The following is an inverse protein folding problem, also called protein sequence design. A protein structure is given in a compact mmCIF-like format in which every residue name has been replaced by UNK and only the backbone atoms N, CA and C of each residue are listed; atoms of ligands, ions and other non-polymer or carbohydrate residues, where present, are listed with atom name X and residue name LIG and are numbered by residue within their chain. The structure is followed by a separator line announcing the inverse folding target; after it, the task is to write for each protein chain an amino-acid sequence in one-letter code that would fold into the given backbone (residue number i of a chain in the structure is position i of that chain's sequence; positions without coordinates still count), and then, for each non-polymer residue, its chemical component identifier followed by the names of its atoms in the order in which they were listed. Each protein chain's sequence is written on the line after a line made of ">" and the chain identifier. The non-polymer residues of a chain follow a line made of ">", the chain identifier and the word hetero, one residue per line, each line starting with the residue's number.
data_IF_102835927340
#
_entry.id   IF_102835927340
#
_cell.length_a   1.000
_cell.length_b   1.000
_cell.length_c   1.000
_cell.angle_alpha   90.00
_cell.angle_beta   90.00
_cell.angle_gamma   90.00
#
_symmetry.space_group_name_H-M   'P 1'
#
loop_
_entity.id
_entity.type
_entity.pdbx_description
1 polymer ?
#
# COMPACT_ATOMS: atom_id res chain seq x y z
N UNK A 1 -2.57 -6.72 30.00
CA UNK A 1 -1.33 -5.89 29.76
C UNK A 1 -0.89 -5.84 28.35
N UNK A 2 -1.31 -5.39 27.55
CA UNK A 2 -1.15 -5.23 26.41
C UNK A 2 0.04 -5.42 25.90
N UNK A 3 0.51 -6.12 24.81
CA UNK A 3 2.20 -6.44 24.71
C UNK A 3 2.66 -4.95 23.33
N UNK A 4 3.54 -4.62 24.04
CA UNK A 4 3.81 -3.27 23.09
C UNK A 4 4.46 -4.34 21.62
N UNK A 5 3.70 -4.07 20.87
CA UNK A 5 3.93 -4.99 19.85
C UNK A 5 5.62 -3.93 19.04
N UNK A 6 6.15 -3.86 18.74
CA UNK A 6 7.46 -3.61 18.94
C UNK A 6 7.38 -3.70 17.37
N UNK A 7 7.79 -2.39 15.97
CA UNK A 7 7.69 -2.53 14.93
C UNK A 7 8.92 -2.34 15.12
N UNK A 8 9.22 -3.55 13.72
CA UNK A 8 10.45 -3.99 13.38
C UNK A 8 11.05 -2.83 12.18
N UNK A 9 10.51 -2.09 11.91
CA UNK A 9 10.84 -1.25 10.32
C UNK A 9 11.26 -1.41 9.19
N UNK A 10 10.16 -2.96 8.79
CA UNK A 10 10.66 -4.08 7.74
C UNK A 10 9.91 -3.58 6.95
N UNK A 11 9.97 -3.68 5.05
CA UNK A 11 9.22 -4.05 4.42
C UNK A 11 9.51 -5.27 3.60
N UNK A 12 8.24 -5.53 3.07
CA UNK A 12 8.33 -7.00 2.58
C UNK A 12 9.14 -7.46 1.23
N UNK A 13 9.90 -8.53 0.98
CA UNK A 13 10.55 -8.34 -0.21
C UNK A 13 9.65 -8.30 -1.69
N UNK A 14 9.00 -8.73 -2.07
CA UNK A 14 8.08 -8.49 -2.56
C UNK A 14 7.98 -6.95 -3.37
N UNK A 15 7.77 -5.87 -2.53
CA UNK A 15 8.10 -4.64 -2.78
C UNK A 15 9.66 -4.27 -3.30
N UNK A 16 10.33 -4.79 -3.06
CA UNK A 16 11.49 -4.99 -4.09
C UNK A 16 11.76 -5.06 -5.49
N UNK A 17 10.89 -6.37 -5.27
CA UNK A 17 10.78 -7.20 -6.74
C UNK A 17 10.13 -6.29 -7.75
N UNK A 18 8.91 -5.07 -6.97
CA UNK A 18 8.29 -4.06 -7.58
C UNK A 18 9.03 -3.11 -8.10
N UNK A 19 10.00 -2.71 -7.52
CA UNK A 19 10.92 -1.76 -7.83
C UNK A 19 11.82 -2.16 -8.82
N UNK A 20 12.25 -2.75 -8.76
CA UNK A 20 13.45 -3.95 -9.87
C UNK A 20 12.40 -4.10 -11.44
N UNK A 21 10.91 -4.45 -11.28
CA UNK A 21 9.92 -4.51 -12.14
C UNK A 21 10.06 -3.49 -13.05
N UNK A 22 9.54 -1.99 -11.65
CA UNK A 22 9.55 -0.82 -12.24
C UNK A 22 10.68 -0.78 -13.27
N UNK A 23 12.16 -0.64 -12.98
CA UNK A 23 13.17 -0.34 -13.36
C UNK A 23 13.48 -0.61 -15.00
N UNK A 24 13.52 -1.81 -14.58
CA UNK A 24 13.88 -2.78 -16.19
C UNK A 24 12.11 -2.59 -16.92
N UNK A 25 10.76 -1.88 -16.54
CA UNK A 25 10.23 -1.55 -17.47
C UNK A 25 10.20 -0.47 -18.15
N UNK A 26 10.88 0.36 -17.03
CA UNK A 26 11.42 2.25 -17.62
C UNK A 26 12.68 2.08 -18.98
N UNK A 27 13.65 0.69 -18.66
CA UNK A 27 14.51 0.62 -19.15
C UNK A 27 15.50 1.53 -18.14
N UNK A 28 15.57 2.15 -16.57
CA UNK A 28 16.25 2.53 -15.60
C UNK A 28 17.90 1.85 -15.41
N UNK A 29 18.62 2.37 -15.09
CA UNK A 29 19.51 1.67 -14.41
C UNK A 29 19.58 0.76 -13.04
N UNK A 30 19.17 0.08 -12.50
CA UNK A 30 18.71 -0.86 -11.39
C UNK A 30 19.86 -0.68 -10.32
N UNK A 31 19.40 -0.08 -9.62
CA UNK A 31 20.27 0.33 -8.07
C UNK A 31 21.14 -1.10 -7.76
N UNK A 32 22.33 -1.15 -7.43
CA UNK A 32 22.89 -1.91 -7.09
C UNK A 32 22.01 -2.62 -5.35
N UNK A 33 21.87 -1.67 -4.37
CA UNK A 33 21.08 -2.25 -3.53
C UNK A 33 19.65 -3.02 -3.87
N UNK A 34 19.51 -2.40 -4.64
CA UNK A 34 18.11 -3.61 -5.43
C UNK A 34 18.20 -4.66 -5.74
N UNK A 35 19.63 -4.82 -6.47
CA UNK A 35 19.57 -6.04 -6.80
C UNK A 35 20.08 -7.22 -5.25
N UNK A 36 20.93 -6.70 -4.77
CA UNK A 36 21.21 -7.18 -3.11
C UNK A 36 20.57 -7.75 -2.75
N UNK A 37 18.82 -6.73 -2.79
CA UNK A 37 18.02 -7.38 -1.45
C UNK A 37 16.88 -8.26 -2.42
N UNK A 38 17.11 -8.35 -3.26
CA UNK A 38 16.31 -9.33 -4.00
C UNK A 38 15.91 -10.52 -3.69
N UNK A 39 16.62 -11.67 -2.85
CA UNK A 39 16.55 -12.56 -2.33
C UNK A 39 15.89 -12.85 -0.72
N UNK A 40 15.71 -11.51 -0.22
CA UNK A 40 15.65 -11.72 1.21
C UNK A 40 14.29 -11.12 1.19
N UNK A 41 13.16 -12.43 2.18
CA UNK A 41 12.28 -12.43 2.84
C UNK A 41 11.02 -10.86 2.91
N UNK A 42 12.27 -10.26 3.36
CA UNK A 42 12.07 -8.91 4.54
C UNK A 42 13.54 -8.21 4.35
N UNK A 43 13.66 -6.33 4.27
CA UNK A 43 14.24 -5.78 4.34
C UNK A 43 14.00 -4.58 4.82
N UNK A 44 15.22 -3.47 5.59
CA UNK A 44 15.22 -2.47 6.04
C UNK A 44 13.68 -1.18 5.82
N UNK A 45 13.37 -0.51 6.38
CA UNK A 45 13.17 0.64 5.84
C UNK A 45 13.36 1.72 5.10
N UNK A 46 14.78 2.39 6.04
CA UNK A 46 15.49 2.88 5.51
C UNK A 46 16.29 2.46 3.57
N UNK A 47 16.44 1.11 3.88
CA UNK A 47 16.94 1.07 2.34
C UNK A 47 15.66 1.07 1.57
N UNK A 48 14.12 0.62 2.05
CA UNK A 48 13.05 1.17 1.18
C UNK A 48 13.08 2.43 0.10
N UNK A 49 12.82 3.47 1.47
CA UNK A 49 12.90 4.80 1.33
C UNK A 49 14.61 5.14 0.29
N UNK A 50 15.26 4.68 0.69
CA UNK A 50 16.92 5.14 -0.08
C UNK A 50 16.74 4.46 -1.60
N UNK A 51 16.08 3.73 -1.77
CA UNK A 51 15.89 3.34 -3.20
C UNK A 51 15.09 3.59 -3.61
N UNK A 52 13.73 4.19 -2.88
CA UNK A 52 12.62 5.34 -3.71
C UNK A 52 13.47 6.23 -4.26
N UNK A 53 14.24 7.17 -3.47
CA UNK A 53 15.00 8.26 -3.58
C UNK A 53 16.09 8.34 -5.01
N UNK A 54 16.59 6.85 -4.65
CA UNK A 54 17.37 7.14 -6.01
C UNK A 54 16.71 6.53 -7.09
N UNK A 55 15.61 5.73 -7.13
CA UNK A 55 14.64 6.05 -8.74
C UNK A 55 14.14 7.38 -9.06
N UNK A 56 13.86 7.73 -8.16
CA UNK A 56 13.27 9.41 -7.86
C UNK A 56 14.56 10.56 -8.61
N UNK A 57 15.84 10.24 -8.07
CA UNK A 57 16.65 11.31 -9.09
C UNK A 57 17.08 10.26 -10.46
N UNK A 58 16.72 8.94 -10.65
CA UNK A 58 17.00 8.58 -12.00
C UNK A 58 15.95 9.43 -13.30
N UNK A 59 14.69 9.21 -12.57
CA UNK A 59 13.67 9.75 -13.71
C UNK A 59 12.71 10.69 -12.74
N UNK A 60 13.26 12.28 -12.47
CA UNK A 60 12.98 13.17 -12.00
C UNK A 60 11.31 13.85 -12.08
N UNK A 61 10.44 13.36 -11.92
CA UNK A 61 9.09 13.66 -12.53
C UNK A 61 7.62 12.99 -11.08
N UNK A 62 6.76 14.71 -10.64
CA UNK A 62 5.85 13.97 -10.00
C UNK A 62 5.07 12.47 -10.39
N UNK A 63 4.72 12.19 -9.24
CA UNK A 63 4.19 11.01 -9.24
C UNK A 63 4.65 9.55 -9.23
N UNK A 64 6.35 9.64 -8.88
CA UNK A 64 6.85 8.57 -8.89
C UNK A 64 6.47 6.82 -8.29
N UNK A 65 5.85 7.21 -6.93
CA UNK A 65 5.29 6.26 -6.47
C UNK A 65 3.61 5.98 -7.31
N UNK A 66 3.19 6.72 -7.88
CA UNK A 66 1.79 6.22 -8.57
C UNK A 66 2.32 5.96 -10.01
N UNK A 67 3.56 5.72 -10.86
CA UNK A 67 3.91 5.08 -11.56
C UNK A 67 4.10 3.06 -11.71
N UNK A 68 5.01 3.88 -10.15
CA UNK A 68 5.73 2.46 -9.75
C UNK A 68 4.00 1.23 -9.49
N UNK A 69 3.16 1.67 -8.70
CA UNK A 69 2.10 1.25 -7.93
C UNK A 69 1.30 0.18 -9.08
N UNK A 70 1.20 1.12 -10.35
CA UNK A 70 0.42 0.33 -11.76
C UNK A 70 1.48 -1.08 -12.00
N UNK A 71 2.64 -1.46 -11.51
CA UNK A 71 3.35 -2.59 -11.65
C UNK A 71 2.84 -3.54 -10.81
N UNK A 72 2.27 -3.58 -9.95
CA UNK A 72 1.80 -4.30 -8.49
C UNK A 72 0.86 -4.89 -9.13
N UNK A 73 1.50 -6.36 -8.60
CA UNK A 73 0.65 -7.61 -8.55
C UNK A 73 0.61 -8.52 -7.14
N UNK A 74 -0.38 -9.05 -6.88
CA UNK A 74 -0.65 -9.75 -5.73
C UNK A 74 0.43 -10.06 -4.88
N UNK A 75 1.56 -11.26 -5.72
CA UNK A 75 2.88 -11.52 -5.46
C UNK A 75 3.90 -10.44 -4.91
N UNK A 76 3.60 -8.93 -5.00
CA UNK A 76 4.81 -8.27 -4.58
C UNK A 76 4.00 -7.77 -3.04
N UNK A 77 2.76 -8.31 -2.67
CA UNK A 77 2.15 -7.51 -1.74
C UNK A 77 2.08 -9.03 -0.62
N UNK A 78 2.39 -10.24 -1.39
CA UNK A 78 2.66 -11.60 -0.38
C UNK A 78 1.46 -12.11 0.08
N UNK A 79 1.56 -13.17 1.25
CA UNK A 79 0.07 -13.57 1.28
C UNK A 79 -1.10 -12.66 1.63
N UNK A 80 -1.07 -11.38 2.58
CA UNK A 80 -1.87 -10.57 2.43
C UNK A 80 -2.97 -10.13 1.62
N UNK A 81 -2.12 -10.36 0.29
CA UNK A 81 -2.97 -10.07 -0.56
C UNK A 81 -3.67 -10.96 -1.19
N UNK A 82 -3.36 -12.20 -0.91
CA UNK A 82 -4.44 -13.34 -1.31
C UNK A 82 -5.30 -14.05 -0.60
N UNK A 83 -4.71 -13.24 1.23
CA UNK A 83 -5.99 -13.46 2.03
C UNK A 83 -7.27 -12.35 1.46
N UNK A 84 -6.62 -11.28 1.28
CA UNK A 84 -7.52 -10.06 1.27
C UNK A 84 -8.82 -10.82 -0.21
N UNK A 85 -7.69 -11.19 -1.13
CA UNK A 85 -8.64 -12.03 -2.19
C UNK A 85 -9.68 -12.69 -1.99
N UNK A 86 -9.26 -13.36 -0.89
CA UNK A 86 -9.96 -14.83 -0.32
C UNK A 86 -11.04 -14.35 0.24
N UNK A 87 -11.24 -13.46 0.44
CA UNK A 87 -12.66 -12.20 1.46
C UNK A 87 -14.08 -12.76 -0.04
N UNK A 88 -15.27 -12.39 1.26
CA UNK A 88 -16.14 -12.45 0.05
C UNK A 88 -16.33 -10.71 -0.33
N UNK A 89 -16.19 -9.69 0.91
CA UNK A 89 -17.02 -8.39 0.35
C UNK A 89 -15.41 -7.62 1.07
N UNK A 90 -15.28 -6.32 0.63
CA UNK A 90 -14.23 -5.16 0.49
C UNK A 90 -14.15 -4.93 2.20
N UNK A 91 -15.01 -4.82 2.93
CA UNK A 91 -14.92 -4.68 4.05
C UNK A 91 -14.31 -5.51 5.13
N UNK A 92 -14.58 -7.18 5.13
CA UNK A 92 -13.91 -8.00 5.40
C UNK A 92 -11.97 -8.01 4.72
N UNK A 93 -12.33 -7.47 3.79
CA UNK A 93 -10.79 -7.69 3.41
C UNK A 93 -10.18 -6.49 4.03
N UNK A 94 -10.46 -5.53 3.77
CA UNK A 94 -9.79 -4.25 4.64
C UNK A 94 -9.78 -4.71 5.99
N UNK A 95 -10.68 -5.32 6.77
CA UNK A 95 -10.38 -5.85 8.12
C UNK A 95 -8.81 -6.93 8.45
N UNK A 96 -8.99 -7.88 7.54
CA UNK A 96 -8.21 -8.73 7.47
C UNK A 96 -6.65 -8.03 7.09
N UNK A 97 -6.67 -6.42 6.18
CA UNK A 97 -5.01 -5.89 5.97
C UNK A 97 -5.03 -5.31 6.99
N UNK A 98 -6.35 -4.76 7.78
CA UNK A 98 -5.58 -4.07 9.00
C UNK A 98 -4.71 -5.32 9.99
N UNK A 99 -5.41 -6.12 10.05
CA UNK A 99 -5.08 -6.94 11.21
C UNK A 99 -3.16 -7.87 10.70
N UNK A 100 -3.23 -8.11 9.51
CA UNK A 100 -1.92 -8.49 8.89
C UNK A 100 -1.18 -7.35 8.43
N UNK A 101 -1.33 -6.09 8.18
CA UNK A 101 -0.36 -4.87 7.41
C UNK A 101 0.60 -5.54 7.54
N UNK A 102 1.31 -6.02 8.61
CA UNK A 102 2.41 -5.72 9.41
C UNK A 102 3.59 -6.88 8.59
N UNK A 103 2.81 -7.72 7.66
CA UNK A 103 3.19 -8.89 6.91
C UNK A 103 3.72 -8.01 5.73
N UNK A 104 3.40 -7.09 5.11
CA UNK A 104 4.27 -6.22 3.94
C UNK A 104 4.71 -4.79 4.37
N UNK A 105 4.48 -4.19 5.26
CA UNK A 105 4.92 -3.21 6.04
C UNK A 105 5.04 -3.16 8.04
N UNK A 106 5.95 -3.17 8.48
CA UNK A 106 5.99 -3.52 9.89
C UNK A 106 6.67 -1.84 10.42
N UNK A 107 6.18 -0.78 10.11
CA UNK A 107 6.86 0.43 10.48
C UNK A 107 5.76 1.51 11.10
N UNK A 108 4.23 1.21 10.97
CA UNK A 108 3.58 1.46 11.68
C UNK A 108 2.30 1.19 11.83
N UNK A 109 1.30 1.50 12.90
CA UNK A 109 0.27 0.96 12.64
C UNK A 109 -0.70 1.51 11.36
N UNK A 110 -1.82 0.61 10.64
CA UNK A 110 -2.54 0.85 10.30
C UNK A 110 -4.03 0.76 10.97
N UNK A 111 -5.03 1.69 10.65
CA UNK A 111 -6.03 1.75 11.14
C UNK A 111 -7.02 1.88 10.30
N UNK A 112 -8.30 1.17 10.00
CA UNK A 112 -9.48 1.42 9.47
C UNK A 112 -10.55 1.54 10.32
N UNK A 113 -10.87 2.99 10.52
CA UNK A 113 -11.88 3.34 11.21
C UNK A 113 -13.06 3.53 10.55
N UNK A 114 -14.36 3.42 10.95
CA UNK A 114 -15.88 4.22 10.71
C UNK A 114 -16.18 5.04 10.84
N UNK A 115 -15.59 6.67 9.96
CA UNK A 115 -16.02 8.12 10.09
C UNK A 115 -16.90 7.95 9.58
N UNK A 116 -18.21 8.34 9.62
CA UNK A 116 -19.76 8.47 8.60
C UNK A 116 -19.95 9.71 8.28
N UNK A 117 -19.96 9.43 6.65
CA UNK A 117 -20.41 8.34 6.17
C UNK A 117 -19.21 7.10 5.08
N UNK A 118 -17.89 7.50 5.97
CA UNK A 118 -16.97 6.75 5.30
C UNK A 118 -16.17 6.16 6.33
N UNK A 119 -15.09 4.58 5.69
CA UNK A 119 -14.00 4.48 5.89
C UNK A 119 -12.87 5.19 5.83
N UNK A 120 -12.42 5.47 6.97
CA UNK A 120 -10.64 6.08 6.97
C UNK A 120 -10.07 4.73 6.74
N UNK A 121 -8.72 4.89 5.93
CA UNK A 121 -7.59 4.03 5.98
C UNK A 121 -6.97 4.63 6.26
N UNK A 122 -6.09 4.81 7.31
CA UNK A 122 -4.66 5.33 7.28
C UNK A 122 -3.33 4.85 8.26
N UNK A 123 -2.73 5.18 8.17
CA UNK A 123 -1.17 4.96 8.82
C UNK A 123 -1.08 5.74 9.93
N UNK A 124 -1.41 5.26 11.28
CA UNK A 124 -0.62 6.17 12.41
C UNK A 124 0.68 6.57 12.34
N UNK A 125 1.10 7.83 13.25
CA UNK A 125 2.29 8.29 13.37
C UNK A 125 3.47 7.17 12.98
N UNK A 126 4.15 7.29 12.53
CA UNK A 126 5.43 6.19 12.56
C UNK A 126 6.41 6.71 13.19
N UNK A 127 6.92 5.40 14.00
CA UNK A 127 8.89 6.04 14.16
C UNK A 127 9.67 6.56 13.36
N UNK A 128 9.06 5.86 12.54
CA UNK A 128 10.32 5.99 11.42
C UNK A 128 9.43 7.12 10.45
N UNK A 129 10.13 8.40 9.75
CA UNK A 129 9.99 9.70 9.66
C UNK A 129 9.27 9.26 8.49
N UNK A 130 7.69 8.72 7.53
CA UNK A 130 7.37 9.04 5.92
C UNK A 130 8.37 10.22 4.98
N UNK A 131 8.60 9.58 4.34
CA UNK A 131 8.74 10.71 3.18
C UNK A 131 7.21 11.00 2.14
N UNK A 132 7.46 11.81 1.70
CA UNK A 132 6.72 12.27 0.64
C UNK A 132 6.61 10.95 -0.50
N UNK A 133 7.30 10.92 -0.69
CA UNK A 133 7.68 9.84 -1.66
C UNK A 133 6.95 8.31 -1.29
N UNK A 134 7.23 8.28 0.16
CA UNK A 134 6.59 7.01 0.39
C UNK A 134 5.69 6.65 1.33
N UNK A 135 4.91 7.94 1.38
CA UNK A 135 3.49 8.34 1.50
C UNK A 135 2.65 7.87 0.35
N UNK A 136 2.88 8.50 -0.47
CA UNK A 136 2.46 8.15 -2.21
C UNK A 136 2.41 7.11 -2.81
N UNK A 137 3.58 6.43 -2.80
CA UNK A 137 3.85 4.75 -2.71
C UNK A 137 2.97 4.02 -2.23
N UNK A 138 2.65 4.02 -0.58
CA UNK A 138 1.20 3.58 0.08
C UNK A 138 0.06 3.24 -0.11
N UNK A 139 -0.35 4.83 -0.11
CA UNK A 139 -1.34 5.31 -0.89
C UNK A 139 -1.95 4.47 -2.24
N UNK A 140 -1.03 4.89 -3.50
CA UNK A 140 -0.93 4.03 -4.51
C UNK A 140 -1.10 2.80 -4.74
N UNK A 141 -0.21 2.00 -3.97
CA UNK A 141 -0.36 0.52 -4.03
C UNK A 141 -1.55 0.18 -3.21
N UNK A 142 -2.01 0.62 -2.34
CA UNK A 142 -3.37 0.38 -2.00
C UNK A 142 -4.58 0.06 -2.70
N UNK A 143 -4.72 1.39 -3.25
CA UNK A 143 -5.71 2.13 -4.25
C UNK A 143 -5.51 1.11 -5.67
N UNK A 144 -3.97 0.79 -6.01
CA UNK A 144 -4.10 0.01 -7.36
C UNK A 144 -4.52 -1.26 -6.53
N UNK A 145 -3.82 -2.12 -6.21
CA UNK A 145 -4.48 -3.60 -5.51
C UNK A 145 -6.18 -3.64 -5.65
N UNK A 146 -6.29 -2.42 -4.74
CA UNK A 146 -8.00 -2.44 -4.32
C UNK A 146 -8.67 -2.54 -6.06
N UNK A 147 -8.45 -1.60 -7.03
CA UNK A 147 -9.47 -1.22 -8.38
C UNK A 147 -8.57 -2.11 -8.35
N UNK A 148 -7.72 -2.68 -9.07
CA UNK A 148 -7.60 -4.05 -10.27
C UNK A 148 -7.29 -5.38 -9.90
N UNK A 149 -7.55 -5.93 -8.23
CA UNK A 149 -7.66 -7.16 -7.90
C UNK A 149 -9.06 -7.62 -7.35
N UNK A 150 -9.34 -6.47 -6.39
CA UNK A 150 -10.29 -6.66 -5.42
C UNK A 150 -11.53 -6.79 -5.89
N UNK A 151 -12.48 -6.11 -6.28
CA UNK A 151 -13.47 -5.88 -7.06
C UNK A 151 -14.08 -5.89 -8.54
N UNK A 152 -14.89 -6.62 -8.91
CA UNK A 152 -15.30 -6.48 -10.44
C UNK A 152 -15.48 -5.23 -11.10
N UNK A 153 -16.46 -3.96 -10.40
CA UNK A 153 -16.84 -2.74 -10.17
C UNK A 153 -15.84 -1.98 -9.86
N UNK A 154 -15.56 -0.90 -10.24
CA UNK A 154 -14.79 -0.09 -9.59
C UNK A 154 -15.19 0.42 -8.53
N UNK A 155 -13.95 1.01 -7.42
CA UNK A 155 -14.60 1.23 -6.36
C UNK A 155 -14.40 2.69 -6.10
N UNK A 156 -14.99 3.41 -5.58
CA UNK A 156 -15.62 4.76 -5.79
C UNK A 156 -14.93 5.14 -4.33
N UNK A 157 -13.86 5.92 -4.78
CA UNK A 157 -12.87 6.78 -3.65
C UNK A 157 -13.77 8.14 -3.22
N UNK A 158 -13.88 8.59 -1.90
CA UNK A 158 -14.21 9.79 -1.70
C UNK A 158 -13.42 11.19 -1.63
N UNK A 159 -12.16 10.74 -0.98
CA UNK A 159 -11.48 11.96 -1.12
C UNK A 159 -9.82 11.18 -0.41
N UNK A 160 -8.29 11.56 -0.95
CA UNK A 160 -7.01 11.37 -0.19
C UNK A 160 -6.75 12.16 0.12
N UNK A 161 -6.16 12.35 1.61
CA UNK A 161 -5.47 13.25 2.17
C UNK A 161 -3.77 12.86 2.08
N UNK A 162 -3.01 14.08 1.86
CA UNK A 162 -1.41 14.07 2.09
C UNK A 162 -0.92 14.64 2.91
N UNK A 163 -0.34 14.40 4.22
CA UNK A 163 -0.10 15.01 5.08
C UNK A 163 1.25 16.44 4.17
N UNK A 164 1.93 16.20 3.53
CA UNK A 164 2.95 16.33 2.80
C UNK A 164 2.32 17.70 2.02
N UNK A 165 3.19 18.54 1.64
CA UNK A 165 2.89 19.69 1.08
C UNK A 165 2.62 19.34 -0.61
N UNK A 166 1.47 20.42 -1.32
CA UNK A 166 1.48 19.74 -2.68
C UNK A 166 2.67 20.06 -3.46
N UNK A 167 2.95 19.13 -4.43
CA UNK A 167 3.90 19.07 -5.24
C UNK A 167 3.58 19.88 -6.55
N UNK A 168 4.56 20.23 -7.36
CA UNK A 168 4.55 20.96 -8.41
C UNK A 168 3.10 20.88 -9.29
N UNK A 169 3.06 19.78 -9.74
CA UNK A 169 1.69 19.07 -10.37
C UNK A 169 1.17 18.28 -9.64
N UNK A 170 0.55 18.94 -8.58
CA UNK A 170 -0.74 17.98 -7.80
C UNK A 170 -1.72 17.43 -8.52
N UNK A 171 -2.47 18.12 -10.22
CA UNK A 171 -3.52 17.60 -10.35
C UNK A 171 -3.10 15.82 -10.75
N UNK A 172 -1.85 15.65 -11.08
CA UNK A 172 -1.25 14.21 -11.63
C UNK A 172 -2.39 13.38 -10.82
N UNK A 173 -2.31 13.61 -9.08
CA UNK A 173 -2.76 13.08 -8.19
C UNK A 173 -4.41 12.82 -8.64
N UNK A 174 -5.50 13.66 -8.94
CA UNK A 174 -6.86 13.73 -8.69
C UNK A 174 -6.94 12.68 -9.86
N UNK A 175 -6.05 13.04 -11.22
CA UNK A 175 -6.53 12.42 -12.45
C UNK A 175 -5.81 10.61 -12.53
N UNK A 176 -4.85 10.49 -11.49
CA UNK A 176 -4.48 9.15 -11.18
C UNK A 176 -5.62 8.41 -10.30
N UNK A 177 -5.94 9.09 -9.25
CA UNK A 177 -7.10 8.42 -8.17
C UNK A 177 -8.50 8.38 -8.41
N UNK A 178 -8.94 9.47 -9.34
CA UNK A 178 -10.13 9.42 -10.26
C UNK A 178 -10.89 10.21 -9.20
N UNK A 179 -10.34 10.62 -7.92
CA UNK A 179 -11.54 11.62 -6.33
C UNK A 179 -10.27 12.99 -6.12
N UNK A 180 -10.86 13.58 -5.25
CA UNK A 180 -10.41 14.30 -4.92
C UNK A 180 -8.76 14.21 -3.94
N UNK A 181 -8.18 15.15 -3.96
CA UNK A 181 -6.56 14.87 -3.38
C UNK A 181 -6.21 16.31 -2.52
N UNK A 182 -5.78 15.68 -1.16
CA UNK A 182 -5.79 17.45 -0.30
C UNK A 182 -4.50 17.00 0.25
N UNK A 183 -3.77 17.83 0.33
CA UNK A 183 -2.31 17.86 0.96
C UNK A 183 -2.22 18.98 2.01
N UNK A 184 -1.14 18.50 2.49
CA UNK A 184 -1.16 19.91 3.82
C UNK A 184 -1.87 19.48 5.18
N UNK A 185 -2.51 18.31 4.62
CA UNK A 185 -3.48 17.83 5.73
C UNK A 185 -3.03 17.43 7.57
N UNK A 186 -4.15 16.83 8.46
CA UNK A 186 -3.34 16.55 9.39
C UNK A 186 -2.33 15.03 9.55
N UNK A 187 -3.29 14.34 8.60
CA UNK A 187 -2.96 12.70 8.21
C UNK A 187 -3.08 12.28 6.79
N UNK A 188 -1.96 11.49 6.51
CA UNK A 188 -2.35 10.73 5.17
C UNK A 188 -3.14 9.40 5.57
N UNK A 189 -4.38 9.32 4.51
CA UNK A 189 -5.89 8.62 4.70
C UNK A 189 -6.37 8.37 3.20
N UNK A 190 -6.61 7.51 2.77
CA UNK A 190 -7.62 7.22 2.28
C UNK A 190 -9.36 7.31 2.73
N UNK A 191 -10.03 8.06 2.15
CA UNK A 191 -11.72 7.81 2.28
C UNK A 191 -12.58 7.22 1.48
N UNK A 192 -12.97 6.35 1.89
CA UNK A 192 -13.84 5.27 1.06
C UNK A 192 -15.54 5.36 1.34
N UNK A 193 -16.67 5.40 0.03
CA UNK A 193 -17.92 5.83 1.31
C UNK A 193 -18.34 4.16 1.63
N UNK A 194 -18.97 4.33 2.61
CA UNK A 194 -19.17 2.74 3.72
C UNK A 194 -20.11 2.22 2.64
N UNK A 195 -21.09 2.67 1.25
CA UNK A 195 -21.25 1.82 0.53
C UNK A 195 -20.72 0.81 -0.32
N UNK A 196 -19.61 1.16 -0.21
CA UNK A 196 -18.40 0.51 -0.99
C UNK A 196 -18.33 -0.98 -0.11
N UNK A 197 -18.31 -1.13 1.01
CA UNK A 197 -18.02 -2.08 2.23
C UNK A 197 -18.57 -3.63 1.85
N UNK A 198 -19.71 -3.02 1.06
CA UNK A 198 -20.33 -4.24 0.66
C UNK A 198 -20.34 -5.08 -0.28
N UNK A 199 -19.15 -4.29 -1.56
CA UNK A 199 -18.81 -4.95 -3.05
C UNK A 199 -18.25 -6.02 -2.59
N UNK A 200 -18.76 -7.07 -3.64
CA UNK A 200 -17.95 -8.54 -3.30
C UNK A 200 -16.82 -8.75 -4.30
N UNK A 201 -16.11 -9.30 -3.62
CA UNK A 201 -14.68 -9.72 -4.24
C UNK A 201 -15.04 -10.80 -5.25
N UNK A 202 -14.40 -11.10 -6.31
CA UNK A 202 -14.87 -11.60 -7.44
C UNK A 202 -14.34 -13.62 -7.20
N UNK A 203 -13.62 -13.19 -6.59
CA UNK A 203 -13.09 -14.77 -6.16
C UNK A 203 -12.78 -15.40 -4.66
N UNK A 204 -13.69 -14.80 -3.72
CA UNK A 204 -14.20 -15.24 -2.86
C UNK A 204 -14.04 -16.95 -1.97
N UNK A 205 -12.88 -17.36 -1.43
CA UNK A 205 -12.67 -18.75 -1.26
C UNK A 205 -12.37 -19.08 0.31
N UNK A 206 -13.48 -19.31 1.00
CA UNK A 206 -13.37 -19.34 2.73
C UNK A 206 -12.22 -20.25 2.96
N UNK A 207 -12.15 -21.63 2.16
CA UNK A 207 -10.94 -22.48 2.67
C UNK A 207 -9.78 -22.18 2.56
N UNK A 208 -9.77 -21.48 1.26
CA UNK A 208 -8.60 -20.95 1.01
C UNK A 208 -8.24 -19.70 1.92
N UNK A 209 -9.76 -18.61 2.25
CA UNK A 209 -8.87 -17.95 3.49
C UNK A 209 -8.58 -18.36 4.92
N UNK A 210 -9.29 -19.67 5.48
CA UNK A 210 -8.64 -20.28 6.36
C UNK A 210 -7.19 -20.86 6.51
N UNK A 211 -6.94 -21.17 5.57
CA UNK A 211 -5.64 -21.87 5.38
C UNK A 211 -4.46 -20.66 5.30
N UNK A 212 -4.74 -19.55 4.10
CA UNK A 212 -4.02 -18.16 4.97
C UNK A 212 -4.02 -17.63 6.02
N UNK A 213 -5.08 -17.48 7.03
CA UNK A 213 -5.30 -16.79 8.01
C UNK A 213 -4.26 -17.71 8.76
N UNK A 214 -4.22 -19.34 8.61
CA UNK A 214 -3.54 -19.51 9.89
C UNK A 214 -1.98 -18.92 9.27
N UNK A 215 -1.69 -19.61 8.04
CA UNK A 215 -0.36 -19.17 8.19
C UNK A 215 0.18 -17.88 7.61
N UNK A 216 -0.58 -16.86 8.09
CA UNK A 216 -0.43 -15.37 8.37
C UNK A 216 -0.16 -14.89 9.70
N UNK A 217 -0.63 -16.19 11.11
CA UNK A 217 -0.85 -15.98 12.51
C UNK A 217 0.06 -16.45 12.71
N UNK A 218 1.19 -17.17 11.88
CA UNK A 218 2.59 -17.74 11.84
C UNK A 218 4.03 -17.35 11.42
N UNK A 219 3.61 -16.32 11.20
CA UNK A 219 4.47 -15.20 9.95
C UNK A 219 4.78 -13.92 11.01
#
# INVERSE_FOLDING_TARGET
>A
MALIKNYAGSVYGGLGHLLKLYCESQHLVVPPKLLEIQNLERFDYVIWRDLLEQIQELQPQTGLGLRIAKYVQPKHLGILAYLALSCESLGEALHRYQDFHRLVYDGSPLKVEFVSPYFSIRWEEPELHPTQLTDEIAIALMVEFLQQFMCKEQIQLHEIHFINPPPKDAQVYERYFHCRVRFSQAKTQILIPISEANKVIGNADHTLQQLLMRQAQEL
#
